data_IF_989682163956
#
_entry.id   IF_989682163956
#
_cell.length_a   1.000
_cell.length_b   1.000
_cell.length_c   1.000
_cell.angle_alpha   90.00
_cell.angle_beta   90.00
_cell.angle_gamma   90.00
#
_symmetry.space_group_name_H-M   'P 1'
#
loop_
_entity.id
_entity.type
_entity.pdbx_description
1 polymer ?
#
# COMPACT_ATOMS: atom_id res chain seq x y z
N UNK A 1 -9.95 10.13 -19.23
CA UNK A 1 -9.75 8.76 -18.93
C UNK A 1 -10.96 8.35 -19.46
N UNK A 2 -10.95 6.63 -19.69
CA UNK A 2 -11.74 6.04 -19.89
C UNK A 2 -12.25 4.77 -19.28
N UNK A 3 -13.43 4.71 -18.89
CA UNK A 3 -13.89 3.72 -17.81
C UNK A 3 -13.17 2.27 -18.53
N UNK A 4 -12.18 1.15 -18.04
CA UNK A 4 -12.07 0.03 -18.71
C UNK A 4 -12.67 -0.62 -17.32
N UNK A 5 -13.31 -2.02 -18.48
CA UNK A 5 -14.02 -3.19 -17.64
C UNK A 5 -12.65 -4.15 -17.33
N UNK A 6 -13.13 -4.93 -15.96
CA UNK A 6 -11.77 -5.58 -15.60
C UNK A 6 -11.27 -6.47 -16.29
N UNK A 7 -11.95 -7.34 -16.83
CA UNK A 7 -11.58 -8.19 -17.77
C UNK A 7 -10.93 -7.48 -19.33
N UNK A 8 -10.89 -6.51 -19.50
CA UNK A 8 -10.36 -5.45 -21.19
C UNK A 8 -8.74 -5.11 -20.21
N UNK A 9 -9.04 -4.42 -19.20
CA UNK A 9 -7.50 -4.14 -18.53
C UNK A 9 -6.60 -5.11 -18.45
N UNK A 10 -7.06 -6.65 -17.87
CA UNK A 10 -6.33 -7.57 -17.39
C UNK A 10 -5.75 -8.02 -18.86
N UNK A 11 -6.34 -7.87 -19.91
CA UNK A 11 -6.01 -8.38 -21.25
C UNK A 11 -4.70 -7.51 -22.03
N UNK A 12 -4.93 -5.98 -21.56
CA UNK A 12 -4.39 -5.14 -22.07
C UNK A 12 -3.19 -4.95 -21.33
N UNK A 13 -3.20 -5.65 -19.78
CA UNK A 13 -1.55 -5.78 -19.11
C UNK A 13 -0.84 -7.36 -19.68
N UNK A 14 -1.47 -7.98 -20.05
CA UNK A 14 -0.87 -9.08 -20.67
C UNK A 14 -0.33 -9.04 -21.80
N UNK A 15 -0.67 -8.47 -22.49
CA UNK A 15 0.11 -8.03 -23.87
C UNK A 15 0.80 -7.25 -23.67
N UNK A 16 1.10 -6.65 -22.46
CA UNK A 16 2.65 -6.14 -22.50
C UNK A 16 3.82 -7.14 -22.16
N UNK A 17 5.08 -6.59 -22.51
CA UNK A 17 6.19 -7.31 -22.20
C UNK A 17 6.50 -7.40 -20.71
N UNK A 18 6.59 -5.80 -20.75
CA UNK A 18 7.13 -4.90 -19.30
C UNK A 18 6.00 -4.08 -19.15
N UNK A 19 5.01 -4.34 -17.74
CA UNK A 19 4.17 -3.30 -17.31
C UNK A 19 4.27 -3.17 -16.11
N UNK A 20 4.11 -1.82 -15.60
CA UNK A 20 3.73 -1.70 -13.90
C UNK A 20 2.24 -0.97 -14.25
N UNK A 21 1.32 -1.63 -13.11
CA UNK A 21 0.15 -1.52 -12.61
C UNK A 21 -0.12 -1.16 -11.29
N UNK A 22 -0.87 0.21 -11.17
CA UNK A 22 -0.55 0.73 -9.64
C UNK A 22 -1.84 0.91 -9.21
N UNK A 23 -2.48 0.61 -8.54
CA UNK A 23 -3.81 0.39 -7.75
C UNK A 23 -4.21 0.92 -6.22
N UNK A 24 -5.35 1.60 -6.16
CA UNK A 24 -6.02 1.80 -4.57
C UNK A 24 -6.13 1.25 -3.65
N UNK A 25 -6.59 0.15 -4.03
CA UNK A 25 -6.45 -0.94 -2.72
C UNK A 25 -5.71 -2.70 -3.09
N UNK A 26 -5.37 -3.21 -2.03
CA UNK A 26 -4.86 -4.33 -1.61
C UNK A 26 -5.57 -5.09 -2.20
N UNK A 27 -7.02 -5.35 -2.03
CA UNK A 27 -8.09 -6.13 -3.06
C UNK A 27 -7.70 -5.94 -4.42
N UNK A 28 -7.97 -4.80 -5.17
CA UNK A 28 -8.01 -4.44 -5.88
C UNK A 28 -6.68 -5.09 -7.08
N UNK A 29 -5.60 -4.63 -6.44
CA UNK A 29 -4.05 -6.03 -6.50
C UNK A 29 -3.90 -6.92 -6.72
N UNK A 30 -4.62 -7.78 -5.64
CA UNK A 30 -5.01 -8.95 -5.50
C UNK A 30 -5.77 -9.98 -6.73
N UNK A 31 -7.21 -8.93 -6.94
CA UNK A 31 -7.95 -9.47 -7.82
C UNK A 31 -7.76 -9.48 -9.55
N UNK A 32 -7.02 -8.26 -9.98
CA UNK A 32 -6.24 -8.42 -11.06
C UNK A 32 -4.55 -9.14 -11.05
N UNK A 33 -4.41 -9.45 -10.47
CA UNK A 33 -2.89 -10.55 -10.09
C UNK A 33 -3.38 -11.61 -10.20
N UNK A 34 -4.60 -12.24 -10.06
CA UNK A 34 -5.19 -13.47 -9.85
C UNK A 34 -5.65 -14.11 -11.41
N UNK A 35 -5.78 -13.05 -12.28
CA UNK A 35 -6.20 -12.85 -13.50
C UNK A 35 -5.39 -12.80 -14.40
N UNK A 36 -3.98 -12.41 -13.92
CA UNK A 36 -2.50 -12.50 -14.84
C UNK A 36 -2.42 -13.99 -15.52
N UNK A 37 -1.59 -14.18 -16.11
CA UNK A 37 -0.45 -15.35 -16.60
C UNK A 37 0.65 -15.32 -15.10
N UNK A 38 0.75 -16.78 -14.65
CA UNK A 38 1.65 -16.96 -13.64
C UNK A 38 3.21 -16.40 -13.93
N UNK A 39 3.59 -16.71 -15.04
CA UNK A 39 4.90 -16.88 -15.32
C UNK A 39 4.78 -14.88 -15.53
N UNK A 40 6.37 -14.21 -14.78
CA UNK A 40 6.40 -13.19 -15.32
C UNK A 40 5.75 -12.32 -14.11
N UNK A 41 4.50 -12.59 -14.00
CA UNK A 41 4.03 -11.49 -13.42
C UNK A 41 4.00 -11.10 -11.29
N UNK A 42 3.99 -10.43 -10.99
CA UNK A 42 4.69 -9.87 -9.63
C UNK A 42 3.34 -9.10 -9.30
N UNK A 43 3.26 -9.83 -7.64
CA UNK A 43 2.07 -8.57 -6.81
C UNK A 43 2.66 -7.98 -5.84
N UNK A 44 2.53 -7.18 -5.62
CA UNK A 44 3.73 -6.23 -4.51
C UNK A 44 2.59 -4.86 -3.51
N UNK A 45 2.31 -5.76 -2.40
CA UNK A 45 1.54 -4.88 -1.45
C UNK A 45 1.91 -4.80 0.04
N UNK A 46 1.62 -3.97 1.09
CA UNK A 46 1.94 -4.36 2.32
C UNK A 46 1.33 -5.31 3.25
N UNK A 47 0.07 -6.32 2.16
CA UNK A 47 0.32 -7.69 3.32
C UNK A 47 1.30 -8.70 3.24
N UNK A 48 2.17 -8.18 1.90
CA UNK A 48 3.26 -9.05 2.25
C UNK A 48 4.35 -9.06 3.28
N UNK A 49 4.87 -10.19 4.09
CA UNK A 49 6.33 -9.55 4.78
C UNK A 49 7.30 -8.57 3.89
N UNK A 50 7.98 -7.66 5.18
CA UNK A 50 9.63 -7.12 4.27
C UNK A 50 10.07 -8.17 3.40
N UNK A 51 10.61 -8.79 4.33
CA UNK A 51 11.34 -9.87 3.37
C UNK A 51 11.17 -10.64 1.97
N UNK A 52 9.79 -11.06 2.07
CA UNK A 52 9.01 -11.12 0.57
C UNK A 52 9.32 -10.56 -0.53
N UNK A 53 8.68 -9.49 0.21
CA UNK A 53 8.83 -7.84 -0.70
C UNK A 53 9.98 -7.45 -1.23
N UNK A 54 11.20 -7.54 -0.19
CA UNK A 54 12.48 -7.19 -1.12
C UNK A 54 13.05 -8.26 -1.82
N UNK A 55 12.83 -9.67 -2.06
CA UNK A 55 13.14 -10.50 -3.01
C UNK A 55 12.24 -9.96 -4.30
N UNK A 56 10.76 -10.28 -4.20
CA UNK A 56 10.27 -10.14 -5.62
C UNK A 56 10.84 -8.37 -5.86
N UNK A 57 11.17 -7.37 -5.37
CA UNK A 57 11.67 -6.42 -5.81
C UNK A 57 13.08 -6.17 -6.52
N UNK A 58 14.13 -7.06 -6.14
CA UNK A 58 15.04 -7.91 -6.59
C UNK A 58 15.11 -8.33 -8.04
N UNK A 59 13.99 -9.40 -7.92
CA UNK A 59 13.49 -9.49 -8.79
C UNK A 59 13.10 -9.42 -9.76
N UNK A 60 12.39 -8.14 -9.79
CA UNK A 60 11.78 -7.77 -10.97
C UNK A 60 12.96 -7.02 -11.73
N UNK A 61 14.02 -5.97 -10.56
CA UNK A 61 15.06 -5.38 -10.95
C UNK A 61 15.65 -6.27 -12.15
N UNK A 62 16.26 -7.17 -11.74
CA UNK A 62 16.71 -8.02 -12.60
C UNK A 62 16.47 -8.34 -13.83
N UNK A 63 14.81 -8.49 -13.75
CA UNK A 63 13.73 -9.22 -15.19
C UNK A 63 13.63 -7.71 -15.81
N UNK A 64 13.87 -6.84 -15.12
CA UNK A 64 13.89 -5.45 -15.99
C UNK A 64 14.89 -5.39 -17.02
N UNK A 65 16.41 -5.57 -16.12
CA UNK A 65 17.56 -5.21 -16.75
C UNK A 65 17.43 -6.33 -17.44
N UNK A 66 17.33 -7.86 -17.73
CA UNK A 66 17.60 -8.31 -18.80
C UNK A 66 16.75 -8.50 -19.78
N UNK A 67 15.75 -7.59 -19.81
CA UNK A 67 14.46 -7.53 -20.89
C UNK A 67 13.56 -8.72 -20.99
N UNK A 68 13.34 -9.01 -19.77
CA UNK A 68 12.65 -10.24 -19.48
C UNK A 68 11.29 -10.16 -19.41
N UNK A 69 9.87 -10.90 -19.78
CA UNK A 69 8.57 -10.61 -19.19
C UNK A 69 8.42 -10.21 -17.39
N UNK A 70 7.50 -9.56 -17.39
CA UNK A 70 7.91 -8.84 -16.13
C UNK A 70 6.66 -7.48 -15.93
N UNK A 71 5.44 -8.37 -15.51
CA UNK A 71 4.33 -7.41 -14.89
C UNK A 71 3.93 -7.47 -13.84
N UNK A 72 3.91 -6.14 -13.80
CA UNK A 72 3.71 -5.62 -11.76
C UNK A 72 2.36 -4.73 -11.40
N UNK A 73 1.53 -5.51 -10.74
CA UNK A 73 0.22 -5.28 -10.11
C UNK A 73 0.61 -5.04 -8.96
N UNK A 74 0.72 -3.56 -8.34
CA UNK A 74 1.04 -3.05 -7.21
C UNK A 74 -0.05 -1.76 -6.45
N UNK A 75 0.00 -1.96 -5.14
CA UNK A 75 -0.31 -0.30 -4.44
C UNK A 75 0.62 0.41 -4.86
N UNK A 76 0.32 2.05 -3.89
CA UNK A 76 0.95 3.03 -3.84
C UNK A 76 2.63 2.56 -3.23
N UNK A 77 2.72 1.03 -2.74
CA UNK A 77 3.76 0.67 -1.89
C UNK A 77 4.53 0.88 -3.34
N UNK A 78 4.56 1.13 -4.27
CA UNK A 78 5.94 1.45 -5.30
C UNK A 78 6.16 2.57 -5.74
N UNK A 79 5.23 3.74 -5.51
CA UNK A 79 5.11 5.05 -5.98
C UNK A 79 6.36 5.61 -5.07
N UNK A 80 7.08 5.51 -3.88
CA UNK A 80 8.25 6.14 -2.72
C UNK A 80 9.20 4.64 -2.51
N UNK A 81 10.25 5.25 -2.60
CA UNK A 81 11.30 4.77 -1.91
C UNK A 81 12.04 3.29 -2.84
N UNK A 82 11.39 3.08 -3.99
CA UNK A 82 11.18 1.72 -5.23
C UNK A 82 12.24 2.18 -6.31
N UNK A 83 13.55 2.10 -6.36
CA UNK A 83 14.03 2.09 -7.73
C UNK A 83 13.58 1.28 -9.12
N UNK A 84 12.53 1.45 -9.95
CA UNK A 84 12.12 0.47 -10.69
C UNK A 84 11.63 1.56 -12.34
N UNK A 85 12.09 0.85 -13.03
CA UNK A 85 11.81 1.52 -14.61
C UNK A 85 11.24 0.69 -15.75
N UNK A 86 10.05 0.94 -15.85
CA UNK A 86 8.39 0.45 -16.58
C UNK A 86 8.85 0.75 -18.31
N UNK A 87 8.63 1.11 -19.30
CA UNK A 87 8.23 1.15 -19.99
C UNK A 87 6.83 1.93 -20.49
N UNK A 88 6.14 1.31 -19.79
CA UNK A 88 4.37 1.01 -19.73
C UNK A 88 4.12 1.04 -18.19
N UNK A 89 3.26 2.66 -17.79
CA UNK A 89 2.71 2.38 -16.63
C UNK A 89 1.13 2.51 -16.43
N UNK A 90 0.32 1.72 -15.65
CA UNK A 90 -1.71 2.07 -15.71
C UNK A 90 -1.28 1.99 -14.04
N UNK A 91 -2.05 3.58 -13.74
CA UNK A 91 -2.55 4.25 -12.64
C UNK A 91 -3.68 3.90 -12.71
N UNK A 92 -4.61 3.91 -11.44
CA UNK A 92 -5.92 3.87 -11.33
C UNK A 92 -5.83 5.26 -10.60
N UNK A 93 -6.76 6.11 -11.10
CA UNK A 93 -7.50 7.16 -10.96
C UNK A 93 -7.37 7.38 -9.18
N UNK A 94 -6.23 8.30 -9.23
CA UNK A 94 -6.01 8.73 -7.59
C UNK A 94 -5.50 10.42 -7.78
N UNK A 95 -4.98 10.70 -6.32
CA UNK A 95 -4.07 12.09 -6.49
C UNK A 95 -3.25 12.41 -7.03
N UNK A 96 -3.80 13.25 -8.05
CA UNK A 96 -2.76 14.19 -9.18
C UNK A 96 -1.31 13.63 -8.96
N UNK A 97 -0.60 13.81 -7.44
CA UNK A 97 0.44 13.91 -6.73
C UNK A 97 1.11 12.26 -6.70
N UNK A 98 0.17 11.26 -6.57
CA UNK A 98 0.43 9.85 -6.26
C UNK A 98 0.42 9.70 -8.43
N UNK A 99 -0.57 9.86 -9.00
CA UNK A 99 -0.36 9.71 -10.43
C UNK A 99 1.20 10.48 -10.84
N UNK A 100 1.58 10.97 -10.57
CA UNK A 100 3.06 11.93 -11.02
C UNK A 100 4.18 10.68 -10.76
N UNK A 101 3.69 10.62 -9.18
CA UNK A 101 4.80 9.71 -8.47
C UNK A 101 5.08 8.31 -9.23
N UNK A 102 4.07 7.88 -9.66
CA UNK A 102 3.73 6.74 -10.64
C UNK A 102 4.30 6.56 -12.11
N UNK A 103 3.98 7.52 -12.90
CA UNK A 103 4.29 8.47 -13.59
C UNK A 103 6.26 8.28 -13.65
N UNK A 104 6.80 8.82 -12.65
CA UNK A 104 7.88 8.97 -12.47
C UNK A 104 8.88 7.71 -12.36
N UNK A 105 7.77 6.06 -12.34
CA UNK A 105 8.25 4.80 -12.56
C UNK A 105 8.28 4.55 -14.00
N UNK A 106 7.87 5.06 -15.07
CA UNK A 106 7.65 5.20 -16.60
C UNK A 106 8.93 6.04 -17.34
N UNK A 107 9.82 4.87 -17.56
CA UNK A 107 11.10 5.48 -18.62
C UNK A 107 11.60 6.52 -17.66
N UNK A 108 11.96 6.49 -16.62
CA UNK A 108 12.83 7.18 -15.19
C UNK A 108 13.97 7.46 -15.87
N UNK A 109 14.81 6.04 -16.05
CA UNK A 109 16.29 6.61 -16.92
C UNK A 109 16.28 7.41 -17.74
N UNK A 110 15.18 7.68 -19.02
CA UNK A 110 15.29 8.35 -19.99
C UNK A 110 15.99 7.40 -21.01
N UNK A 111 15.96 6.51 -21.21
CA UNK A 111 16.33 5.65 -21.82
C UNK A 111 15.49 4.77 -23.39
N UNK A 112 14.45 5.41 -22.98
CA UNK A 112 13.07 5.16 -24.21
C UNK A 112 12.89 6.30 -25.14
N UNK A 113 12.37 6.51 -26.21
CA UNK A 113 11.78 7.70 -26.98
C UNK A 113 10.48 8.01 -25.44
N UNK A 114 10.09 8.90 -25.79
CA UNK A 114 8.61 9.47 -25.11
C UNK A 114 7.53 8.73 -25.90
N UNK A 115 7.50 8.60 -27.09
CA UNK A 115 6.12 7.98 -27.72
C UNK A 115 5.69 7.01 -27.42
N UNK A 116 7.02 6.11 -26.89
CA UNK A 116 7.19 4.74 -26.75
C UNK A 116 6.88 4.34 -24.94
N UNK A 117 6.99 5.34 -24.19
CA UNK A 117 6.89 5.44 -22.93
C UNK A 117 5.57 5.91 -22.64
N UNK A 118 4.56 5.08 -22.15
CA UNK A 118 3.04 5.77 -21.76
C UNK A 118 2.51 5.48 -20.60
N UNK A 119 1.81 6.21 -19.66
CA UNK A 119 1.25 6.38 -18.75
C UNK A 119 -0.23 6.51 -19.09
N UNK A 120 -0.96 5.56 -18.38
CA UNK A 120 -2.67 5.54 -18.76
C UNK A 120 -3.18 5.54 -16.89
N UNK A 121 -4.05 6.33 -17.02
CA UNK A 121 -4.60 6.55 -15.84
C UNK A 121 -5.72 6.15 -16.26
N UNK A 122 -6.23 5.61 -16.05
CA UNK A 122 -8.14 4.34 -15.66
C UNK A 122 -8.47 4.44 -14.43
N UNK A 123 -9.65 4.15 -14.38
CA UNK A 123 -11.05 4.07 -13.50
C UNK A 123 -11.53 2.80 -13.43
N UNK A 124 -11.40 2.47 -12.29
CA UNK A 124 -12.31 0.75 -11.94
C UNK A 124 -14.17 1.46 -11.73
N UNK A 125 -14.75 0.15 -11.88
CA UNK A 125 -16.34 0.38 -12.07
C UNK A 125 -16.95 0.66 -10.77
N UNK A 126 -15.75 0.43 -9.76
CA UNK A 126 -15.95 -0.12 -8.19
C UNK A 126 -15.51 1.13 -7.69
N UNK A 127 -16.44 1.81 -6.61
CA UNK A 127 -16.01 3.16 -6.03
C UNK A 127 -14.76 3.41 -5.50
N UNK A 128 -13.68 4.34 -5.94
CA UNK A 128 -12.46 4.18 -4.83
C UNK A 128 -12.57 4.34 -3.17
N UNK A 129 -11.83 3.68 -2.31
CA UNK A 129 -11.50 3.80 -1.05
C UNK A 129 -12.32 5.26 -0.68
N UNK A 130 -12.80 5.25 0.45
CA UNK A 130 -13.17 6.74 0.98
C UNK A 130 -12.25 7.79 1.43
N UNK A 131 -11.02 7.12 1.64
CA UNK A 131 -9.23 7.71 1.91
C UNK A 131 -9.04 8.45 0.51
N UNK A 132 -9.57 8.08 -0.88
CA UNK A 132 -9.43 8.58 -2.16
C UNK A 132 -9.77 9.21 -2.62
N UNK A 133 -11.48 9.40 -2.16
CA UNK A 133 -12.66 10.18 -2.88
C UNK A 133 -12.35 11.85 -3.07
N UNK A 134 -11.41 11.87 -1.81
CA UNK A 134 -11.41 14.12 -2.13
C UNK A 134 -10.10 14.12 -2.93
N UNK A 135 -9.03 13.58 -2.55
CA UNK A 135 -7.98 13.94 -3.91
C UNK A 135 -8.31 13.48 -5.28
N UNK A 136 -9.37 12.66 -5.52
CA UNK A 136 -9.61 11.66 -7.01
C UNK A 136 -10.81 13.31 -7.30
N UNK A 137 -11.52 13.52 -6.20
CA UNK A 137 -12.49 14.85 -7.19
C UNK A 137 -11.50 15.97 -7.52
N UNK A 138 -10.45 16.31 -6.69
CA UNK A 138 -9.84 17.31 -7.31
C UNK A 138 -8.62 16.80 -8.18
N UNK A 139 -8.70 15.64 -8.12
CA UNK A 139 -7.61 15.40 -9.84
C UNK A 139 -8.65 15.56 -10.76
N UNK A 140 -9.74 15.38 -11.10
CA UNK A 140 -10.98 15.57 -11.93
C UNK A 140 -11.09 16.82 -12.29
N UNK A 141 -11.24 17.38 -10.88
CA UNK A 141 -11.31 19.14 -11.23
C UNK A 141 -10.31 20.08 -12.08
N UNK A 142 -8.74 19.04 -11.21
CA UNK A 142 -7.54 19.99 -11.95
C UNK A 142 -7.27 19.80 -13.23
N UNK A 143 -7.69 18.30 -13.86
CA UNK A 143 -7.62 17.95 -15.16
C UNK A 143 -8.47 18.10 -16.30
N UNK A 144 -9.98 19.36 -15.59
CA UNK A 144 -10.84 20.08 -16.52
C UNK A 144 -9.74 20.41 -17.42
N UNK A 145 -10.90 20.13 -19.29
CA UNK A 145 -10.49 20.84 -20.18
C UNK A 145 -9.20 20.53 -21.01
N UNK A 146 -8.87 19.08 -20.68
CA UNK A 146 -7.71 18.61 -20.83
C UNK A 146 -5.78 18.94 -20.81
N UNK A 147 -6.13 19.79 -19.52
CA UNK A 147 -5.22 20.54 -18.83
C UNK A 147 -4.06 19.06 -18.81
N UNK A 148 -2.88 19.84 -18.97
CA UNK A 148 -1.66 18.83 -18.81
C UNK A 148 -1.05 18.54 -17.42
N UNK A 149 -1.27 17.41 -16.88
CA UNK A 149 -1.11 16.86 -15.85
C UNK A 149 0.43 17.16 -15.10
N UNK A 150 1.23 17.58 -15.49
CA UNK A 150 2.56 17.53 -15.35
C UNK A 150 3.34 19.40 -15.18
N UNK A 151 2.00 20.00 -15.47
CA UNK A 151 2.01 21.46 -15.85
C UNK A 151 1.96 21.99 -14.53
N UNK A 152 2.72 22.92 -13.91
CA UNK A 152 2.68 23.76 -12.72
C UNK A 152 1.51 24.15 -12.12
N UNK A 153 0.70 24.89 -13.06
CA UNK A 153 -0.63 25.58 -13.18
C UNK A 153 -1.94 24.38 -12.75
N UNK A 154 -1.62 23.43 -13.23
CA UNK A 154 -2.28 21.90 -12.67
C UNK A 154 -2.49 21.69 -11.58
N UNK A 155 -1.01 21.36 -11.15
CA UNK A 155 -0.49 21.16 -9.62
C UNK A 155 -0.98 22.02 -8.59
N UNK A 156 -0.79 23.39 -9.29
CA UNK A 156 -1.55 24.55 -8.09
C UNK A 156 -3.19 24.32 -7.79
N UNK A 157 -3.27 23.78 -8.98
CA UNK A 157 -4.86 23.71 -8.86
C UNK A 157 -5.64 22.71 -8.00
N UNK A 158 -5.02 21.75 -8.35
CA UNK A 158 -4.95 20.46 -7.57
C UNK A 158 -5.19 20.75 -6.00
N UNK A 159 -3.92 21.32 -5.65
CA UNK A 159 -3.73 21.32 -4.08
C UNK A 159 -4.59 22.67 -3.69
N UNK A 160 -5.02 23.69 -4.52
CA UNK A 160 -6.39 24.31 -3.70
C UNK A 160 -6.98 23.74 -3.94
N UNK A 161 -7.83 23.15 -4.25
CA UNK A 161 -9.07 22.29 -5.02
C UNK A 161 -8.82 21.15 -3.49
N UNK A 162 -7.70 20.41 -3.54
CA UNK A 162 -7.82 19.27 -2.40
C UNK A 162 -7.64 20.38 -0.98
N UNK A 163 -7.10 21.46 -0.28
CA UNK A 163 -7.54 22.33 -0.07
C UNK A 163 -8.77 22.63 0.45
N UNK A 164 -9.18 23.35 -0.48
CA UNK A 164 -10.98 23.22 -0.34
C UNK A 164 -11.87 22.57 0.74
N UNK A 165 -11.84 21.15 -0.30
CA UNK A 165 -12.30 20.34 -0.08
C UNK A 165 -12.46 19.03 1.70
N UNK A 166 -10.69 19.91 1.89
CA UNK A 166 -10.43 19.12 3.02
C UNK A 166 -10.42 19.92 4.56
N UNK A 167 -10.94 20.87 4.07
CA UNK A 167 -11.83 22.52 5.07
C UNK A 167 -10.88 22.43 6.40
N UNK A 168 -11.42 21.89 7.69
CA UNK A 168 -11.03 22.30 9.01
C UNK A 168 -10.78 20.34 9.22
N UNK A 169 -10.48 19.33 8.62
CA UNK A 169 -10.09 18.10 8.32
C UNK A 169 -8.14 18.12 8.10
N UNK A 170 -8.03 19.57 7.57
CA UNK A 170 -6.23 19.69 7.41
C UNK A 170 -5.98 20.10 8.89
N UNK A 171 -6.67 20.25 10.02
CA UNK A 171 -6.18 20.39 11.42
C UNK A 171 -6.91 19.61 12.27
N UNK A 172 -6.99 18.15 11.72
CA UNK A 172 -7.84 17.03 12.84
C UNK A 172 -7.60 17.62 14.19
N UNK A 173 -6.36 17.50 14.53
CA UNK A 173 -5.85 17.30 16.04
C UNK A 173 -5.46 18.83 16.47
N UNK A 174 -6.14 19.87 16.10
CA UNK A 174 -6.08 21.41 16.72
C UNK A 174 -4.54 21.98 16.33
N UNK A 175 -3.86 21.26 15.80
CA UNK A 175 -2.35 22.14 16.05
C UNK A 175 -2.11 23.12 15.44
N UNK A 176 -2.61 23.50 14.38
CA UNK A 176 -2.59 25.14 13.87
C UNK A 176 -3.09 25.81 14.89
N UNK A 177 -4.08 25.20 14.91
CA UNK A 177 -4.87 26.26 15.91
C UNK A 177 -4.66 26.65 17.59
N UNK A 178 -4.03 25.38 18.56
CA UNK A 178 -2.90 25.33 19.34
C UNK A 178 -1.96 26.48 19.12
N UNK A 179 -1.34 26.85 18.12
CA UNK A 179 -0.29 27.48 18.17
C UNK A 179 -0.85 28.80 17.50
N UNK A 180 -1.73 29.10 16.84
CA UNK A 180 -2.38 30.17 16.97
C UNK A 180 -2.89 30.92 18.47
N UNK A 181 -3.24 30.24 19.02
CA UNK A 181 -3.90 30.63 20.73
C UNK A 181 -2.49 30.66 21.28
N UNK A 182 -1.27 29.75 21.26
CA UNK A 182 -0.38 30.07 22.32
C UNK A 182 0.77 31.47 21.79
N UNK A 183 0.74 31.40 20.66
CA UNK A 183 1.03 33.35 20.00
C UNK A 183 0.56 34.04 20.36
N UNK A 184 -0.49 34.22 20.23
CA UNK A 184 -1.20 35.29 20.79
C UNK A 184 -1.26 35.30 22.86
N UNK A 185 -1.30 33.97 23.03
CA UNK A 185 -0.56 33.98 24.70
C UNK A 185 0.90 34.39 25.45
N UNK A 186 1.27 34.30 24.38
CA UNK A 186 2.99 34.61 24.48
C UNK A 186 3.72 33.37 25.11
N UNK A 187 2.71 31.90 24.93
CA UNK A 187 2.90 30.79 24.97
C UNK A 187 3.22 29.71 24.00
N UNK A 188 4.09 29.01 23.92
CA UNK A 188 4.05 28.45 22.60
C UNK A 188 3.91 26.76 22.82
N UNK A 189 2.68 25.79 22.32
CA UNK A 189 2.18 24.71 23.15
C UNK A 189 3.32 23.51 22.62
N UNK A 190 4.42 23.79 22.70
CA UNK A 190 5.20 22.53 21.85
C UNK A 190 4.88 21.01 22.28
N UNK A 191 4.89 21.10 23.66
CA UNK A 191 4.56 19.77 24.17
C UNK A 191 3.09 19.20 23.84
N UNK A 192 2.80 19.65 23.93
CA UNK A 192 0.86 19.58 23.98
C UNK A 192 0.86 18.89 22.39
N UNK A 193 1.22 20.15 22.05
CA UNK A 193 1.40 19.97 19.88
C UNK A 193 2.33 18.03 19.67
N UNK A 194 3.34 18.33 20.23
CA UNK A 194 4.39 16.98 20.39
C UNK A 194 3.02 15.66 20.53
N UNK A 195 2.77 15.54 21.16
CA UNK A 195 1.40 14.51 22.47
C UNK A 195 0.40 14.23 21.46
N UNK A 196 -0.27 15.77 20.46
CA UNK A 196 -1.49 15.06 19.82
C UNK A 196 -0.88 15.13 18.33
N UNK A 197 0.02 15.67 17.90
CA UNK A 197 0.61 15.19 16.38
C UNK A 197 0.86 13.65 16.02
N UNK A 198 -0.11 12.91 15.07
CA UNK A 198 0.01 11.85 15.18
C UNK A 198 0.56 11.57 13.69
N UNK A 199 1.38 11.78 13.39
CA UNK A 199 1.93 11.50 11.65
C UNK A 199 1.17 10.44 10.98
N UNK A 200 1.50 9.59 11.25
CA UNK A 200 0.28 8.09 10.56
C UNK A 200 -0.53 7.83 11.94
N UNK A 201 -1.83 7.85 12.10
CA UNK A 201 -2.68 7.13 12.82
C UNK A 201 -2.65 5.64 12.60
N UNK A 202 -1.98 4.92 13.67
CA UNK A 202 -1.81 3.87 13.89
C UNK A 202 -3.02 3.16 14.11
N UNK A 203 -3.97 3.00 13.30
CA UNK A 203 -5.32 1.97 13.30
C UNK A 203 -4.52 0.69 12.61
N UNK A 204 -3.61 0.46 12.68
CA UNK A 204 -3.03 -1.16 12.10
C UNK A 204 -2.22 -1.85 13.69
N UNK A 205 -2.68 -3.09 13.18
CA UNK A 205 -2.09 -4.08 14.48
C UNK A 205 -1.13 -5.09 13.75
N UNK A 206 -0.46 -5.32 14.15
CA UNK A 206 1.13 -6.37 13.04
C UNK A 206 0.79 -7.71 13.98
N UNK A 207 0.58 -8.62 12.32
CA UNK A 207 0.96 -9.61 12.32
C UNK A 207 1.79 -10.23 11.97
N UNK A 208 2.47 -11.53 12.98
CA UNK A 208 4.04 -12.10 12.64
C UNK A 208 3.79 -13.29 11.76
N UNK A 209 4.13 -13.46 10.80
CA UNK A 209 4.07 -14.69 10.09
C UNK A 209 5.02 -15.15 10.02
N UNK A 210 4.76 -16.78 10.70
CA UNK A 210 6.24 -17.89 10.65
C UNK A 210 6.15 -18.73 9.66
N UNK A 211 6.87 -17.57 8.42
CA UNK A 211 7.44 -18.50 7.68
C UNK A 211 8.91 -18.30 7.56
N UNK A 212 9.44 -19.29 6.92
CA UNK A 212 11.02 -19.43 7.00
C UNK A 212 11.82 -19.54 8.26
N UNK A 213 12.86 -18.39 7.69
CA UNK A 213 13.66 -17.88 9.10
C UNK A 213 12.71 -17.41 10.51
N UNK A 214 11.33 -16.61 9.75
CA UNK A 214 10.48 -16.05 11.10
C UNK A 214 9.54 -17.07 11.82
N UNK A 215 9.61 -18.46 11.39
CA UNK A 215 8.95 -19.55 12.37
C UNK A 215 10.08 -19.91 13.53
N UNK A 216 11.41 -19.51 13.28
CA UNK A 216 12.34 -19.84 14.75
C UNK A 216 12.50 -18.44 15.32
N UNK A 217 11.87 -17.61 15.01
CA UNK A 217 11.85 -16.38 15.42
C UNK A 217 10.29 -16.24 16.65
N UNK A 218 9.06 -16.55 16.11
CA UNK A 218 8.01 -16.73 16.43
C UNK A 218 8.12 -17.79 17.77
N UNK A 219 9.02 -18.87 17.67
CA UNK A 219 9.13 -19.82 18.84
C UNK A 219 9.99 -19.44 19.77
N UNK A 220 11.05 -18.41 19.43
CA UNK A 220 11.62 -17.97 20.31
C UNK A 220 10.94 -16.84 21.17
N UNK A 221 9.78 -16.29 20.80
CA UNK A 221 8.68 -15.47 21.14
C UNK A 221 7.75 -16.01 22.18
N UNK A 222 7.17 -17.61 21.31
CA UNK A 222 6.50 -18.20 22.33
C UNK A 222 7.46 -18.73 23.50
N UNK A 223 8.67 -18.82 23.54
CA UNK A 223 9.46 -19.75 24.87
C UNK A 223 9.67 -18.43 25.80
N UNK A 224 8.92 -17.25 25.80
CA UNK A 224 8.99 -16.06 26.82
C UNK A 224 10.48 -15.01 26.22
N UNK A 225 11.06 -14.84 25.11
CA UNK A 225 11.98 -14.24 25.01
C UNK A 225 11.59 -12.99 24.56
N UNK A 226 12.40 -11.76 24.85
CA UNK A 226 11.87 -10.56 25.33
C UNK A 226 12.52 -9.32 24.50
N UNK A 227 13.58 -9.67 23.74
CA UNK A 227 15.01 -9.09 23.59
C UNK A 227 14.08 -7.88 22.18
N UNK A 228 15.13 -6.84 22.09
CA UNK A 228 14.96 -5.44 21.53
C UNK A 228 15.26 -6.21 19.78
N UNK A 229 16.43 -7.10 20.00
CA UNK A 229 17.03 -7.41 18.86
C UNK A 229 16.13 -8.26 18.13
N UNK A 230 15.01 -9.31 18.89
CA UNK A 230 14.28 -10.23 18.89
C UNK A 230 12.84 -9.84 17.99
N UNK A 231 12.28 -8.07 18.59
CA UNK A 231 11.11 -8.11 17.71
C UNK A 231 11.46 -7.03 16.50
N UNK A 232 13.03 -6.76 16.55
CA UNK A 232 13.69 -6.18 15.09
C UNK A 232 14.03 -7.40 13.99
N UNK A 233 14.10 -8.29 14.52
CA UNK A 233 14.20 -9.46 13.34
C UNK A 233 12.20 -9.77 13.16
N UNK A 234 11.56 -9.83 14.26
CA UNK A 234 10.37 -10.35 13.55
C UNK A 234 9.77 -8.87 12.48
N UNK A 235 9.86 -7.98 12.71
CA UNK A 235 9.51 -6.70 11.98
C UNK A 235 9.69 -6.93 10.65
N UNK A 236 10.86 -7.92 9.97
CA UNK A 236 11.30 -8.49 8.85
C UNK A 236 10.05 -9.54 8.11
N UNK A 237 9.22 -10.34 9.50
CA UNK A 237 8.12 -10.93 8.70
C UNK A 237 6.96 -10.42 9.42
N UNK A 238 6.42 -9.12 9.41
CA UNK A 238 5.93 -9.11 10.41
C UNK A 238 4.43 -8.12 9.07
N UNK A 239 3.07 -8.37 9.00
CA UNK A 239 2.30 -7.55 8.76
C UNK A 239 1.36 -6.79 8.82
N UNK A 240 1.38 -5.24 8.92
CA UNK A 240 0.40 -4.41 9.31
C UNK A 240 -0.80 -4.57 8.82
N UNK A 241 -2.39 -4.74 9.65
CA UNK A 241 -3.67 -5.12 9.11
C UNK A 241 -4.39 -3.92 9.84
N UNK A 242 -5.03 -2.92 9.27
CA UNK A 242 -6.35 -2.74 10.08
C UNK A 242 -7.16 -3.57 10.76
N UNK A 243 -7.65 -3.09 12.48
CA UNK A 243 -8.28 -3.49 13.53
C UNK A 243 -9.22 -4.31 12.83
N UNK A 244 -10.22 -3.99 11.93
CA UNK A 244 -11.43 -4.11 11.55
C UNK A 244 -10.54 -6.04 10.65
N UNK A 245 -9.54 -6.08 9.97
CA UNK A 245 -9.35 -7.11 9.25
C UNK A 245 -8.52 -7.90 10.33
N UNK A 246 -7.88 -7.38 11.49
CA UNK A 246 -7.34 -8.26 12.66
C UNK A 246 -8.40 -8.68 13.84
N UNK A 247 -9.57 -8.22 13.65
CA UNK A 247 -10.74 -8.56 14.28
C UNK A 247 -11.33 -9.72 14.00
N UNK A 248 -11.50 -9.59 12.28
CA UNK A 248 -11.82 -10.72 11.27
C UNK A 248 -10.99 -11.66 11.61
N UNK A 249 -9.67 -12.25 11.45
CA UNK A 249 -8.89 -12.73 11.53
C UNK A 249 -8.60 -13.46 13.22
N UNK A 250 -8.87 -12.60 14.12
CA UNK A 250 -8.74 -13.16 15.52
C UNK A 250 -10.19 -13.72 15.63
N UNK A 251 -11.87 -13.50 15.27
CA UNK A 251 -13.07 -14.47 14.89
C UNK A 251 -13.03 -15.57 14.30
N UNK A 252 -12.04 -15.77 13.07
CA UNK A 252 -12.12 -16.95 12.67
C UNK A 252 -10.78 -17.84 13.15
N UNK A 253 -10.16 -17.62 14.55
CA UNK A 253 -9.29 -18.43 14.93
C UNK A 253 -7.93 -18.62 14.23
N UNK A 254 -7.55 -17.64 13.38
CA UNK A 254 -6.46 -17.60 12.97
C UNK A 254 -5.35 -16.87 13.15
N UNK A 255 -5.34 -16.10 14.73
CA UNK A 255 -4.25 -15.55 15.22
C UNK A 255 -4.47 -16.23 16.32
N UNK A 256 -3.20 -16.26 17.04
CA UNK A 256 -2.44 -16.23 18.64
C UNK A 256 -2.51 -15.36 19.22
N UNK A 257 -3.10 -14.71 20.16
CA UNK A 257 -2.52 -13.22 20.95
C UNK A 257 -2.02 -13.17 21.91
N UNK A 258 -1.81 -12.06 22.53
CA UNK A 258 -1.55 -11.79 24.04
C UNK A 258 -1.82 -12.84 25.32
N UNK A 259 -3.08 -13.41 25.00
CA UNK A 259 -3.59 -14.28 25.94
C UNK A 259 -3.08 -15.53 25.57
N UNK A 260 -2.56 -15.99 24.57
CA UNK A 260 -2.22 -17.52 23.95
C UNK A 260 -0.13 -17.62 24.40
N UNK A 261 0.26 -16.24 24.22
CA UNK A 261 1.60 -16.01 23.83
C UNK A 261 1.80 -14.30 25.07
N UNK A 262 2.17 -14.75 25.81
CA UNK A 262 2.36 -13.50 26.62
C UNK A 262 3.67 -12.29 26.21
N UNK A 263 3.85 -13.07 25.89
CA UNK A 263 5.44 -12.05 25.36
C UNK A 263 4.70 -11.63 23.67
N UNK A 264 3.65 -11.56 23.27
CA UNK A 264 2.84 -10.17 22.56
C UNK A 264 2.46 -9.23 23.69
N UNK A 265 2.17 -8.12 22.60
CA UNK A 265 1.36 -6.42 23.26
C UNK A 265 -0.24 -6.66 22.75
N UNK A 266 -0.88 -6.05 23.34
CA UNK A 266 -2.37 -6.15 22.62
C UNK A 266 -2.79 -5.76 21.15
N UNK A 267 -1.36 -4.84 20.69
CA UNK A 267 -1.85 -4.56 19.35
C UNK A 267 -0.70 -5.30 18.60
N UNK A 268 -0.42 -6.52 19.17
CA UNK A 268 0.25 -7.99 18.06
C UNK A 268 -0.60 -9.07 18.04
N UNK A 269 0.08 -9.72 17.24
CA UNK A 269 -0.25 -11.18 17.13
C UNK A 269 0.48 -12.39 16.11
N UNK A 270 0.59 -13.68 16.35
CA UNK A 270 1.24 -14.68 15.16
C UNK A 270 -0.21 -15.77 14.57
N UNK A 271 0.36 -15.29 13.26
CA UNK A 271 -0.82 -16.03 12.00
C UNK A 271 -0.73 -17.41 12.82
N UNK A 272 -2.02 -18.16 13.30
CA UNK A 272 -2.09 -19.65 13.70
C UNK A 272 -2.35 -20.51 12.18
N UNK A 273 -3.39 -20.11 11.15
CA UNK A 273 -3.09 -20.36 10.43
C UNK A 273 -2.63 -20.15 8.82
N UNK A 274 -1.73 -20.70 8.68
CA UNK A 274 -0.74 -20.63 7.45
C UNK A 274 -1.26 -20.80 6.05
N UNK A 275 -2.45 -21.46 6.04
CA UNK A 275 -3.37 -21.28 4.66
C UNK A 275 -3.46 -19.78 4.22
N UNK A 276 -3.69 -19.07 5.42
CA UNK A 276 -3.85 -17.93 4.83
C UNK A 276 -2.93 -16.79 4.25
N UNK A 277 -1.60 -17.24 4.05
CA UNK A 277 -0.48 -16.52 3.55
C UNK A 277 -0.08 -17.38 2.57
N UNK A 278 -0.27 -16.42 1.95
CA UNK A 278 0.76 -17.04 0.10
C UNK A 278 1.90 -15.98 -0.01
N UNK A 279 2.94 -16.79 -0.97
CA UNK A 279 4.32 -16.11 -0.77
C UNK A 279 4.53 -15.19 -2.16
N UNK A 280 3.17 -15.00 -3.03
CA UNK A 280 2.68 -14.41 -3.98
C UNK A 280 2.07 -13.19 -3.94
N UNK A 281 0.90 -13.20 -3.05
CA UNK A 281 0.02 -12.47 -2.39
C UNK A 281 0.56 -11.42 -1.05
N UNK A 282 0.43 -12.61 -0.45
CA UNK A 282 0.84 -12.04 1.23
C UNK A 282 -0.15 -13.07 2.00
N UNK A 283 -1.01 -12.10 2.97
CA UNK A 283 -1.87 -12.39 3.84
C UNK A 283 -3.08 -11.95 3.35
N UNK A 284 -4.56 -13.44 3.77
CA UNK A 284 -5.86 -13.42 2.93
C UNK A 284 -6.30 -12.43 4.08
N UNK A 285 -7.28 -11.14 3.53
CA UNK A 285 -7.99 -10.50 4.95
C UNK A 285 -9.15 -10.77 4.89
N UNK A 286 -9.87 -11.62 4.24
CA UNK A 286 -11.06 -12.16 4.34
C UNK A 286 -11.15 -13.67 4.42
N UNK A 287 -10.39 -14.75 5.75
CA UNK A 287 -10.70 -15.76 5.56
C UNK A 287 -12.08 -16.28 5.78
N UNK A 288 -12.29 -17.09 4.98
CA UNK A 288 -13.81 -18.12 4.64
C UNK A 288 -14.37 -18.61 6.39
N UNK A 289 -15.25 -17.77 6.23
CA UNK A 289 -16.22 -18.08 7.64
C UNK A 289 -16.45 -19.80 7.36
N UNK A 290 -16.41 -20.42 7.83
CA UNK A 290 -16.85 -21.87 7.82
C UNK A 290 -15.75 -23.27 7.88
N UNK A 291 -14.54 -22.72 7.60
CA UNK A 291 -13.40 -24.05 7.77
C UNK A 291 -13.24 -24.08 9.17
N UNK A 292 -14.00 -24.65 9.98
CA UNK A 292 -13.93 -25.20 11.29
C UNK A 292 -13.11 -25.65 11.38
N UNK A 293 -11.35 -25.77 11.79
CA UNK A 293 -10.82 -26.92 12.36
C UNK A 293 -10.97 -27.92 12.90
N UNK A 294 -11.63 -28.78 12.74
CA UNK A 294 -12.66 -30.05 13.43
C UNK A 294 -10.48 -30.70 13.65
N UNK A 295 -10.17 -30.52 14.85
CA UNK A 295 -8.97 -31.51 15.56
C UNK A 295 -9.71 -32.46 15.88
#
# INVERSE_FOLDING_TARGET
>A
AGVLEDAARTERLSNHRQVLCVVNSRRAAQQIFDRLPKEGCFHLSTLMIPTQRQAILEEIRQRLKDDKPCRVVSTSLIEAGVDVDFPTVYRELAGLDSILQAAGRCNREGKRAADESIVTVFERTELPPLLFRTAVGATRYALEDGRDPAAQETMQRYFCELRALSGETLDKYGVVKAFETGISGCTLPFRTVAERFHFIDENTRTVYVPVGEGAALVEQLKAGECSKELYRALGRYAVSVYDQHFKALYAAGALLTARDVPALDEDSAILADLTLYDERTGLTLEPEMGKALMI
#
